data_IF_570115573161
#
_entry.id   IF_570115573161
#
_cell.length_a   1.000
_cell.length_b   1.000
_cell.length_c   1.000
_cell.angle_alpha   90.00
_cell.angle_beta   90.00
_cell.angle_gamma   90.00
#
_symmetry.space_group_name_H-M   'P 1'
#
loop_
_entity.id
_entity.type
_entity.pdbx_description
1 polymer ?
#
# COMPACT_ATOMS: atom_id res chain seq x y z
N UNK A 1 26.05 8.08 -68.31
CA UNK A 1 25.90 6.60 -68.74
C UNK A 1 25.43 5.62 -67.58
N UNK A 2 24.47 4.60 -67.83
CA UNK A 2 24.18 3.61 -68.86
C UNK A 2 24.20 2.62 -67.63
N UNK A 3 23.03 2.08 -67.29
CA UNK A 3 22.08 1.26 -67.76
C UNK A 3 22.93 -0.21 -68.48
N UNK A 4 22.35 -1.68 -68.08
CA UNK A 4 21.91 -2.18 -68.25
C UNK A 4 22.18 -3.63 -67.86
N UNK A 5 20.95 -4.33 -67.28
CA UNK A 5 20.22 -5.54 -67.66
C UNK A 5 20.75 -6.77 -67.50
N UNK A 6 20.27 -7.43 -66.67
CA UNK A 6 19.55 -8.73 -66.71
C UNK A 6 20.57 -10.04 -67.93
N UNK A 7 19.38 -10.66 -67.83
CA UNK A 7 19.36 -12.01 -66.65
C UNK A 7 19.76 -13.39 -66.88
N UNK A 8 18.93 -14.38 -65.90
CA UNK A 8 18.54 -15.92 -66.58
C UNK A 8 18.73 -17.29 -65.70
N UNK A 9 17.62 -17.76 -65.40
CA UNK A 9 17.12 -19.17 -64.81
C UNK A 9 17.62 -20.11 -63.41
N UNK A 10 16.47 -20.06 -63.16
CA UNK A 10 15.45 -21.05 -62.97
C UNK A 10 14.07 -21.31 -62.64
N UNK A 11 12.78 -21.67 -63.39
CA UNK A 11 12.00 -22.21 -63.01
C UNK A 11 11.51 -23.82 -63.29
N UNK A 12 10.92 -24.44 -63.25
CA UNK A 12 9.17 -24.52 -62.95
C UNK A 12 9.10 -25.44 -61.48
N UNK A 13 7.99 -25.34 -60.79
CA UNK A 13 6.77 -26.31 -60.78
C UNK A 13 5.47 -25.68 -60.12
N UNK A 14 4.57 -25.42 -60.20
CA UNK A 14 3.13 -25.74 -60.29
C UNK A 14 2.55 -26.33 -61.64
N UNK A 15 1.39 -27.20 -61.10
CA UNK A 15 0.23 -26.86 -60.15
C UNK A 15 -0.41 -27.63 -59.56
N UNK A 16 -1.46 -27.62 -58.73
CA UNK A 16 -2.82 -28.30 -58.65
C UNK A 16 -2.99 -27.80 -57.40
N UNK A 17 -4.71 -27.54 -56.92
CA UNK A 17 -5.51 -27.13 -58.25
C UNK A 17 -7.45 -27.57 -57.21
N UNK A 18 -7.77 -26.77 -56.51
CA UNK A 18 -9.15 -26.37 -56.06
C UNK A 18 -9.95 -27.40 -54.87
N UNK A 19 -10.71 -27.17 -54.78
CA UNK A 19 -11.76 -25.99 -54.42
C UNK A 19 -11.89 -25.36 -52.97
N UNK A 20 -12.37 -24.28 -53.14
CA UNK A 20 -13.10 -23.85 -51.97
C UNK A 20 -14.53 -24.48 -51.93
N UNK A 21 -15.00 -24.72 -50.61
CA UNK A 21 -16.18 -24.89 -50.51
C UNK A 21 -16.69 -24.21 -49.20
N UNK A 22 -17.78 -23.48 -49.51
CA UNK A 22 -18.04 -22.50 -48.44
C UNK A 22 -19.53 -23.49 -47.43
N UNK A 23 -19.15 -23.32 -46.19
CA UNK A 23 -20.64 -23.96 -45.73
C UNK A 23 -20.47 -22.69 -44.76
N UNK A 24 -21.45 -21.96 -44.36
CA UNK A 24 -22.06 -21.56 -43.35
C UNK A 24 -23.34 -22.24 -42.89
N UNK A 25 -23.26 -23.28 -41.84
CA UNK A 25 -24.49 -23.87 -41.05
C UNK A 25 -24.00 -23.91 -39.66
N UNK A 26 -24.91 -23.14 -38.76
CA UNK A 26 -24.49 -22.97 -37.27
C UNK A 26 -24.55 -24.18 -36.48
N UNK A 27 -23.36 -23.99 -35.71
CA UNK A 27 -23.05 -25.35 -34.86
C UNK A 27 -23.03 -24.58 -33.39
N UNK A 28 -24.02 -24.19 -32.76
CA UNK A 28 -24.12 -23.39 -31.49
C UNK A 28 -22.98 -23.61 -30.37
N UNK A 29 -22.45 -22.30 -29.90
CA UNK A 29 -21.85 -22.90 -28.32
C UNK A 29 -22.35 -23.46 -27.35
N UNK A 30 -21.71 -24.52 -27.00
CA UNK A 30 -21.96 -25.23 -26.20
C UNK A 30 -20.90 -24.63 -25.45
N UNK A 31 -21.51 -24.07 -24.49
CA UNK A 31 -20.87 -24.01 -23.43
C UNK A 31 -20.90 -24.61 -22.28
N UNK A 32 -20.04 -25.58 -22.23
CA UNK A 32 -19.91 -26.44 -21.33
C UNK A 32 -19.78 -25.95 -19.90
N UNK A 33 -21.20 -25.81 -19.43
CA UNK A 33 -20.83 -25.13 -18.13
C UNK A 33 -20.63 -26.83 -17.33
N UNK A 34 -19.21 -26.68 -16.84
CA UNK A 34 -18.24 -27.89 -16.02
C UNK A 34 -19.35 -27.86 -15.10
N UNK A 35 -19.72 -29.34 -15.32
CA UNK A 35 -20.58 -30.02 -13.85
C UNK A 35 -19.33 -30.07 -12.95
N UNK A 36 -20.17 -29.14 -11.87
CA UNK A 36 -19.30 -29.44 -10.43
C UNK A 36 -19.19 -30.33 -9.74
N UNK A 37 -18.27 -30.97 -9.23
CA UNK A 37 -17.90 -32.71 -8.33
C UNK A 37 -19.37 -32.44 -7.50
N UNK A 38 -19.57 -33.89 -7.23
CA UNK A 38 -20.63 -34.35 -6.56
C UNK A 38 -20.32 -34.00 -4.62
N UNK A 39 -20.58 -33.43 -4.20
CA UNK A 39 -19.70 -32.68 -3.19
C UNK A 39 -21.06 -33.89 -2.20
N UNK A 40 -20.09 -34.32 -0.85
CA UNK A 40 -20.43 -35.65 -0.23
C UNK A 40 -21.24 -34.82 1.06
N UNK A 41 -22.99 -35.27 1.38
CA UNK A 41 -23.60 -34.64 2.04
C UNK A 41 -23.48 -34.29 3.27
N UNK A 42 -22.08 -35.34 4.24
CA UNK A 42 -21.51 -35.31 5.45
C UNK A 42 -20.27 -34.31 5.33
N UNK A 43 -20.28 -33.55 4.19
CA UNK A 43 -18.53 -32.72 4.10
C UNK A 43 -18.75 -31.09 5.32
N UNK A 44 -19.88 -31.02 5.75
CA UNK A 44 -20.05 -29.94 6.77
C UNK A 44 -20.01 -30.94 7.95
N UNK A 45 -20.53 -31.78 8.61
CA UNK A 45 -20.29 -32.26 9.61
C UNK A 45 -19.02 -32.72 9.83
N UNK A 46 -18.20 -33.26 8.90
CA UNK A 46 -16.58 -33.43 8.91
C UNK A 46 -15.75 -32.18 9.51
N UNK A 47 -16.04 -31.33 8.51
CA UNK A 47 -14.96 -29.54 8.91
C UNK A 47 -15.69 -29.20 10.45
N UNK A 48 -17.37 -29.66 10.90
CA UNK A 48 -17.17 -29.29 12.22
C UNK A 48 -16.81 -30.24 13.13
N UNK A 49 -16.62 -31.54 13.12
CA UNK A 49 -15.81 -32.03 13.73
C UNK A 49 -14.60 -31.91 14.13
N UNK A 50 -13.74 -31.45 13.07
CA UNK A 50 -12.58 -31.20 12.73
C UNK A 50 -12.01 -29.83 13.37
N UNK A 51 -12.72 -28.72 13.08
CA UNK A 51 -12.77 -27.59 13.64
C UNK A 51 -12.75 -27.91 15.63
N UNK A 52 -13.61 -28.99 15.58
CA UNK A 52 -14.13 -29.10 17.43
C UNK A 52 -12.92 -29.49 17.71
N UNK A 53 -12.25 -30.57 17.12
CA UNK A 53 -11.24 -31.24 17.40
C UNK A 53 -9.80 -30.49 18.16
N UNK A 54 -9.66 -30.42 19.43
CA UNK A 54 -8.60 -30.15 20.30
C UNK A 54 -7.89 -31.26 20.16
N UNK A 55 -6.27 -31.16 20.55
CA UNK A 55 -5.05 -31.59 20.55
C UNK A 55 -4.98 -33.02 21.00
N UNK A 56 -5.94 -33.60 21.85
CA UNK A 56 -6.34 -34.99 22.48
C UNK A 56 -7.95 -35.44 21.83
N UNK A 57 -8.67 -35.26 20.59
CA UNK A 57 -9.52 -35.68 20.02
C UNK A 57 -8.69 -37.08 19.04
N UNK A 58 -10.08 -37.25 18.99
CA UNK A 58 -9.88 -39.08 18.17
C UNK A 58 -9.46 -38.71 16.79
N UNK A 59 -9.89 -37.39 16.25
CA UNK A 59 -9.70 -37.11 14.88
C UNK A 59 -9.07 -35.70 14.99
N UNK A 60 -7.49 -35.81 15.09
CA UNK A 60 -6.81 -34.53 15.13
C UNK A 60 -6.84 -33.88 13.54
N UNK A 61 -7.13 -32.51 13.82
CA UNK A 61 -7.08 -31.08 12.96
C UNK A 61 -5.91 -31.54 11.78
N UNK A 62 -4.47 -31.42 12.84
CA UNK A 62 -3.44 -31.57 11.97
C UNK A 62 -3.26 -32.95 11.42
N UNK A 63 -3.53 -34.13 11.65
CA UNK A 63 -3.66 -35.61 11.41
C UNK A 63 -4.35 -35.59 9.96
N UNK A 64 -5.25 -35.43 10.01
CA UNK A 64 -6.38 -35.60 9.20
C UNK A 64 -5.67 -34.41 7.38
N UNK A 65 -5.12 -33.20 7.67
CA UNK A 65 -4.82 -32.20 7.17
C UNK A 65 -3.55 -33.14 6.24
N UNK A 66 -2.24 -33.38 7.13
CA UNK A 66 -1.04 -33.82 6.66
C UNK A 66 -1.39 -34.95 5.63
N UNK A 67 -2.50 -36.23 6.36
CA UNK A 67 -2.49 -37.31 5.77
C UNK A 67 -3.64 -36.92 4.21
N UNK A 68 -4.48 -36.18 4.07
CA UNK A 68 -5.90 -36.24 3.03
C UNK A 68 -5.47 -35.25 2.51
N UNK A 69 -5.08 -33.84 2.65
CA UNK A 69 -4.36 -32.59 1.93
C UNK A 69 -2.89 -32.39 1.57
N UNK A 70 -2.23 -32.71 2.61
CA UNK A 70 -0.81 -31.98 2.33
C UNK A 70 0.06 -33.32 1.19
N UNK A 71 -0.24 -34.70 2.09
CA UNK A 71 0.37 -35.54 1.00
C UNK A 71 0.34 -35.66 -0.60
N UNK A 72 -0.89 -35.06 -0.51
CA UNK A 72 -1.50 -35.41 -2.25
C UNK A 72 -1.95 -34.01 -3.09
N UNK A 73 -1.07 -32.64 -2.00
CA UNK A 73 -1.32 -31.49 -2.62
C UNK A 73 -0.75 -31.27 -4.22
N UNK A 74 0.46 -32.12 -4.55
CA UNK A 74 1.20 -32.23 -5.83
C UNK A 74 0.67 -33.34 -6.41
N UNK A 75 -0.54 -33.99 -6.28
CA UNK A 75 -0.97 -35.00 -7.24
C UNK A 75 -2.22 -34.95 -7.39
N UNK A 76 -3.29 -34.24 -6.60
CA UNK A 76 -4.38 -33.97 -7.25
C UNK A 76 -4.68 -33.60 -8.76
N UNK A 77 -5.92 -34.52 -9.02
CA UNK A 77 -6.18 -34.34 -10.52
C UNK A 77 -7.41 -32.82 -10.39
N UNK A 78 -7.79 -32.42 -11.65
CA UNK A 78 -8.51 -31.11 -11.21
C UNK A 78 -9.83 -31.21 -10.63
N UNK A 79 -10.45 -32.33 -10.11
CA UNK A 79 -11.90 -32.86 -9.62
C UNK A 79 -11.10 -32.79 -8.00
N UNK A 80 -10.50 -33.24 -7.48
CA UNK A 80 -10.02 -33.61 -6.50
C UNK A 80 -9.48 -32.38 -5.62
N UNK A 81 -8.58 -31.18 -6.13
CA UNK A 81 -8.74 -30.09 -6.29
C UNK A 81 -9.57 -28.84 -6.14
N UNK A 82 -10.43 -29.02 -7.05
CA UNK A 82 -11.89 -28.37 -6.59
C UNK A 82 -12.72 -29.28 -5.58
N UNK A 83 -12.54 -30.28 -4.87
CA UNK A 83 -13.63 -30.91 -3.92
C UNK A 83 -12.53 -30.52 -2.53
N UNK A 84 -11.27 -30.24 -3.08
CA UNK A 84 -10.87 -30.16 -1.97
C UNK A 84 -10.54 -28.44 -1.26
N UNK A 85 -10.82 -27.59 -2.60
CA UNK A 85 -11.00 -26.25 -2.42
C UNK A 85 -12.68 -25.65 -1.32
N UNK A 86 -13.61 -26.92 -2.50
CA UNK A 86 -14.83 -26.55 -1.68
C UNK A 86 -14.72 -26.88 -0.12
N UNK A 87 -14.25 -28.16 0.51
CA UNK A 87 -13.84 -28.20 1.63
C UNK A 87 -13.02 -27.23 2.75
N UNK A 88 -11.90 -26.70 2.07
CA UNK A 88 -11.51 -25.38 2.99
C UNK A 88 -12.40 -24.13 3.15
N UNK A 89 -13.45 -23.94 2.03
CA UNK A 89 -14.17 -23.25 1.59
C UNK A 89 -15.42 -23.42 3.26
N UNK A 90 -15.81 -24.47 3.77
CA UNK A 90 -16.32 -24.70 4.80
C UNK A 90 -15.91 -25.21 5.76
N UNK A 91 -14.39 -25.66 5.75
CA UNK A 91 -13.46 -25.78 7.17
C UNK A 91 -13.31 -24.02 7.84
N UNK A 92 -12.27 -23.42 6.86
CA UNK A 92 -11.85 -22.07 7.22
C UNK A 92 -12.82 -21.26 8.16
N UNK A 93 -13.66 -20.75 7.70
CA UNK A 93 -14.95 -20.42 8.43
C UNK A 93 -15.31 -20.53 10.08
N UNK A 94 -14.74 -22.46 10.39
CA UNK A 94 -14.92 -22.80 11.09
C UNK A 94 -14.08 -22.67 12.80
N UNK A 95 -12.65 -22.41 12.00
CA UNK A 95 -11.43 -22.19 13.11
C UNK A 95 -11.66 -20.82 14.01
N UNK A 96 -11.25 -21.24 15.35
CA UNK A 96 -11.07 -20.49 16.34
C UNK A 96 -10.17 -20.50 17.02
N UNK A 97 -8.92 -21.01 16.35
CA UNK A 97 -7.33 -21.22 17.08
C UNK A 97 -6.36 -21.00 16.04
N UNK A 98 -5.04 -20.15 16.99
CA UNK A 98 -3.96 -19.66 15.74
C UNK A 98 -3.66 -21.08 15.57
N UNK A 99 -3.47 -22.03 16.39
CA UNK A 99 -3.00 -23.23 16.02
C UNK A 99 -3.35 -24.06 14.67
N UNK A 100 -5.10 -23.84 14.26
CA UNK A 100 -5.80 -24.34 13.40
C UNK A 100 -5.61 -23.69 12.31
N UNK A 101 -5.51 -22.16 12.24
CA UNK A 101 -4.69 -21.54 11.03
C UNK A 101 -3.94 -22.21 10.24
N UNK A 102 -2.87 -21.83 11.22
CA UNK A 102 -1.21 -22.20 11.16
C UNK A 102 -1.40 -23.55 10.76
N UNK A 103 -2.06 -24.45 10.91
CA UNK A 103 -1.81 -25.91 9.99
C UNK A 103 -2.71 -25.65 9.32
N UNK A 104 -3.92 -25.10 8.30
CA UNK A 104 -4.14 -24.97 7.49
C UNK A 104 -3.96 -24.04 6.55
N UNK A 105 -3.37 -23.03 6.97
CA UNK A 105 -2.31 -22.22 5.97
C UNK A 105 -1.21 -22.77 5.87
N UNK A 106 -0.59 -23.43 6.36
CA UNK A 106 1.20 -24.00 7.02
C UNK A 106 1.83 -23.85 5.53
N UNK A 107 3.09 -24.20 5.72
CA UNK A 107 3.85 -23.70 4.83
C UNK A 107 4.03 -24.40 3.26
N UNK A 108 3.63 -26.00 3.55
CA UNK A 108 2.77 -26.34 2.04
C UNK A 108 1.93 -25.98 0.70
N UNK A 109 0.81 -25.65 2.12
CA UNK A 109 -0.52 -24.57 1.50
C UNK A 109 -0.30 -23.83 0.96
N UNK A 110 0.68 -22.18 1.48
CA UNK A 110 0.73 -21.52 1.04
C UNK A 110 2.13 -21.10 -0.63
N UNK A 111 3.06 -22.19 -0.16
CA UNK A 111 4.08 -22.35 -0.75
C UNK A 111 2.98 -23.20 -2.27
N UNK A 112 2.57 -23.48 -2.22
CA UNK A 112 1.57 -24.40 -3.21
C UNK A 112 0.76 -23.05 -3.82
N UNK A 113 0.23 -22.58 -2.72
CA UNK A 113 -0.81 -21.41 -3.80
C UNK A 113 -0.10 -20.35 -4.52
N UNK A 114 0.98 -19.84 -3.99
CA UNK A 114 1.89 -18.43 -4.69
C UNK A 114 2.58 -19.41 -6.22
N UNK A 115 3.59 -20.57 -5.79
CA UNK A 115 3.00 -21.16 -7.23
C UNK A 115 2.72 -21.59 -8.36
N UNK A 116 1.02 -22.25 -7.83
CA UNK A 116 0.27 -22.34 -8.69
C UNK A 116 -0.97 -21.54 -9.16
N UNK A 117 -0.47 -20.21 -8.30
CA UNK A 117 -2.29 -19.81 -8.29
C UNK A 117 -2.20 -18.98 -9.86
N UNK A 118 -1.43 -18.70 -10.73
CA UNK A 118 -1.30 -18.09 -11.99
C UNK A 118 -1.36 -19.48 -13.08
N UNK A 119 -0.68 -20.20 -12.85
CA UNK A 119 -0.50 -21.78 -13.80
C UNK A 119 -1.35 -22.60 -13.56
N UNK A 120 -2.46 -22.91 -12.36
CA UNK A 120 -3.43 -23.65 -12.28
C UNK A 120 -5.37 -23.35 -12.59
N UNK A 121 -5.54 -23.49 -13.47
CA UNK A 121 -6.62 -22.76 -14.00
C UNK A 121 -8.05 -22.89 -12.93
N UNK A 122 -8.24 -24.10 -12.49
CA UNK A 122 -9.17 -24.47 -11.10
C UNK A 122 -8.72 -23.58 -9.64
N UNK A 123 -7.23 -23.35 -9.42
CA UNK A 123 -6.65 -22.69 -8.28
C UNK A 123 -7.01 -21.27 -8.75
N UNK A 124 -6.99 -20.89 -9.89
CA UNK A 124 -7.03 -19.49 -10.50
C UNK A 124 -8.52 -18.91 -10.32
N UNK A 125 -9.89 -19.82 -10.39
CA UNK A 125 -10.67 -19.53 -10.65
C UNK A 125 -11.32 -19.68 -8.65
N UNK A 126 -10.96 -20.44 -8.28
CA UNK A 126 -11.46 -20.00 -6.72
C UNK A 126 -10.81 -19.31 -5.92
N UNK A 127 -9.68 -19.02 -6.26
CA UNK A 127 -8.69 -17.71 -5.34
C UNK A 127 -9.36 -16.57 -4.84
N UNK A 128 -10.21 -16.34 -5.50
CA UNK A 128 -11.60 -14.70 -5.26
C UNK A 128 -12.54 -15.70 -4.01
N UNK A 129 -12.91 -16.68 -4.20
CA UNK A 129 -13.87 -17.13 -3.00
C UNK A 129 -12.98 -17.42 -1.85
N UNK A 130 -11.64 -18.30 -2.10
CA UNK A 130 -11.49 -18.56 -0.97
C UNK A 130 -10.79 -17.19 0.01
N UNK A 131 -10.26 -16.19 -0.73
CA UNK A 131 -10.11 -14.45 -0.34
C UNK A 131 -11.35 -14.17 0.08
N UNK A 132 -12.44 -14.33 -0.38
CA UNK A 132 -13.54 -13.56 0.58
C UNK A 132 -14.01 -14.72 2.11
N UNK A 133 -13.42 -16.05 2.36
CA UNK A 133 -13.98 -17.15 3.32
C UNK A 133 -12.85 -16.60 4.28
N UNK A 134 -11.31 -16.65 4.03
CA UNK A 134 -10.48 -15.67 4.83
C UNK A 134 -11.09 -14.27 5.05
N UNK A 135 -11.54 -13.45 4.49
CA UNK A 135 -11.94 -12.07 4.37
C UNK A 135 -13.14 -12.59 6.28
N UNK A 136 -14.05 -13.38 5.57
CA UNK A 136 -14.76 -13.66 6.73
C UNK A 136 -14.49 -13.82 8.20
N UNK A 137 -13.43 -15.25 8.27
CA UNK A 137 -13.09 -15.47 9.09
C UNK A 137 -12.35 -14.22 10.05
N UNK A 138 -11.86 -13.32 9.85
CA UNK A 138 -10.82 -12.39 10.28
C UNK A 138 -12.08 -11.27 10.73
N UNK A 139 -12.94 -10.93 9.72
CA UNK A 139 -14.32 -10.11 10.37
C UNK A 139 -14.87 -10.81 11.25
N UNK A 140 -15.34 -12.13 11.12
CA UNK A 140 -16.09 -12.60 12.31
C UNK A 140 -15.38 -12.95 13.39
N UNK A 141 -14.59 -13.21 13.49
CA UNK A 141 -13.40 -13.44 14.81
C UNK A 141 -13.29 -12.50 15.86
N UNK A 142 -14.02 -12.33 17.44
CA UNK A 142 -13.44 -11.30 17.91
C UNK A 142 -12.14 -11.96 18.42
N UNK A 143 -10.73 -11.45 17.78
CA UNK A 143 -9.43 -11.64 18.01
C UNK A 143 -9.50 -10.82 19.83
N UNK A 144 -9.29 -12.33 20.73
CA UNK A 144 -9.27 -11.99 22.30
C UNK A 144 -8.04 -12.86 21.90
N UNK A 145 -7.54 -13.61 22.92
CA UNK A 145 -6.58 -14.47 23.51
C UNK A 145 -5.73 -15.09 22.20
N UNK A 146 -6.59 -16.02 21.14
CA UNK A 146 -6.50 -16.76 20.12
C UNK A 146 -5.68 -16.26 19.18
N UNK A 147 -5.78 -14.69 18.76
CA UNK A 147 -4.68 -14.58 17.86
C UNK A 147 -4.66 -14.84 16.27
N UNK A 148 -6.21 -15.14 16.09
CA UNK A 148 -6.65 -15.80 14.58
C UNK A 148 -6.43 -15.05 13.49
N UNK A 149 -7.15 -13.67 13.73
CA UNK A 149 -7.19 -12.63 12.94
C UNK A 149 -5.78 -12.49 12.31
N UNK A 150 -4.53 -12.20 13.55
CA UNK A 150 -3.13 -12.02 13.12
C UNK A 150 -2.36 -13.26 12.34
N UNK A 151 -2.59 -14.44 12.49
CA UNK A 151 -2.14 -15.62 12.47
C UNK A 151 -2.87 -15.74 10.51
N UNK A 152 -4.04 -15.30 10.81
CA UNK A 152 -4.44 -15.35 9.17
C UNK A 152 -3.36 -14.58 8.15
N UNK A 153 -2.86 -13.31 8.71
CA UNK A 153 -2.21 -12.26 7.84
C UNK A 153 -1.11 -12.85 7.95
N UNK A 154 -0.75 -12.57 9.01
CA UNK A 154 1.35 -13.13 9.18
C UNK A 154 1.60 -14.68 7.98
N UNK A 155 0.82 -15.58 7.82
CA UNK A 155 0.88 -16.83 7.15
C UNK A 155 0.66 -16.34 5.49
N UNK A 156 -0.23 -15.57 5.59
CA UNK A 156 0.12 -14.31 3.91
C UNK A 156 1.34 -13.84 3.54
N UNK A 157 1.46 -12.88 4.78
CA UNK A 157 3.12 -11.70 4.01
C UNK A 157 4.11 -12.30 5.26
N UNK A 158 4.01 -13.17 5.81
CA UNK A 158 5.50 -13.79 6.61
C UNK A 158 5.44 -15.17 5.62
N UNK A 159 7.03 -15.82 5.93
CA UNK A 159 7.07 -16.84 5.41
C UNK A 159 6.42 -17.64 6.13
N UNK A 160 5.91 -19.00 5.28
CA UNK A 160 5.94 -19.33 4.40
C UNK A 160 5.11 -18.27 3.32
N UNK A 161 4.39 -17.53 3.22
CA UNK A 161 3.59 -16.43 2.46
C UNK A 161 5.23 -15.32 1.95
N UNK A 162 4.67 -14.23 1.76
CA UNK A 162 4.99 -13.26 1.06
C UNK A 162 4.36 -11.89 1.27
N UNK A 163 5.30 -11.07 1.52
CA UNK A 163 4.49 -9.39 1.37
C UNK A 163 4.12 -8.98 0.17
N UNK A 164 5.06 -10.07 -1.04
CA UNK A 164 4.32 -9.66 -2.73
C UNK A 164 2.75 -10.82 -2.71
N UNK A 165 2.01 -11.33 -1.89
CA UNK A 165 1.23 -12.24 -2.11
C UNK A 165 -0.14 -11.72 -2.70
N UNK A 166 -0.52 -10.91 -2.55
CA UNK A 166 -1.61 -10.26 -3.26
C UNK A 166 -1.15 -10.32 -5.43
N UNK A 167 0.19 -9.43 -5.35
CA UNK A 167 0.99 -9.50 -6.31
C UNK A 167 1.14 -10.78 -6.81
N UNK A 168 1.36 -11.63 -6.82
CA UNK A 168 1.86 -13.09 -6.78
C UNK A 168 0.23 -14.26 -7.43
N UNK A 169 -0.20 -13.63 -6.36
CA UNK A 169 -1.55 -14.39 -6.67
C UNK A 169 -2.93 -13.80 -7.10
N UNK A 170 -2.30 -12.63 -8.09
CA UNK A 170 -3.39 -11.47 -8.56
C UNK A 170 -4.76 -11.46 -7.83
N UNK A 171 -4.38 -11.32 -6.44
CA UNK A 171 -5.94 -10.64 -5.50
C UNK A 171 -5.54 -9.67 -4.21
N UNK A 172 -6.86 -9.22 -3.92
CA UNK A 172 -6.76 -8.76 -2.98
C UNK A 172 -6.57 -9.42 -1.12
N UNK A 173 -5.99 -10.41 -1.25
CA UNK A 173 -6.12 -10.96 0.06
C UNK A 173 -5.53 -10.82 1.41
N UNK A 174 -4.72 -10.13 1.30
CA UNK A 174 -4.29 -9.52 2.36
C UNK A 174 -4.79 -8.20 2.77
N UNK A 175 -5.04 -7.43 1.40
CA UNK A 175 -5.44 -6.03 1.58
C UNK A 175 -7.16 -6.32 2.02
N UNK A 176 -7.70 -7.17 1.84
CA UNK A 176 -9.23 -7.21 2.52
C UNK A 176 -9.32 -8.07 4.04
N UNK A 177 -7.83 -8.91 4.37
CA UNK A 177 -7.88 -9.21 5.61
C UNK A 177 -7.59 -8.15 6.34
N UNK A 178 -6.80 -7.65 6.39
CA UNK A 178 -6.12 -6.37 7.24
C UNK A 178 -6.86 -5.39 7.45
N UNK A 179 -8.08 -5.56 6.44
CA UNK A 179 -9.16 -4.14 7.07
C UNK A 179 -10.27 -4.51 8.18
N UNK A 180 -10.13 -5.73 8.59
CA UNK A 180 -10.76 -6.55 9.79
C UNK A 180 -9.92 -6.74 11.06
N UNK A 181 -8.92 -6.61 11.05
CA UNK A 181 -7.75 -7.03 12.25
C UNK A 181 -8.53 -5.97 13.26
N UNK A 182 -8.01 -6.11 14.74
CA UNK A 182 -7.88 -5.70 15.69
C UNK A 182 -7.28 -4.21 15.61
N UNK A 183 -7.41 -3.41 16.59
CA UNK A 183 -6.19 -2.06 16.36
C UNK A 183 -5.32 -2.74 17.16
N UNK A 184 -5.25 -3.94 18.17
CA UNK A 184 -4.38 -4.73 19.01
C UNK A 184 -3.39 -5.42 17.74
N UNK A 185 -3.89 -6.30 16.67
CA UNK A 185 -3.18 -6.79 15.84
C UNK A 185 -2.27 -6.24 14.48
N UNK A 186 -3.32 -5.17 14.67
CA UNK A 186 -2.80 -3.79 13.70
C UNK A 186 -1.39 -3.24 14.15
N UNK A 187 -1.34 -3.23 15.23
CA UNK A 187 -0.37 -2.39 16.28
C UNK A 187 0.96 -3.38 15.91
N UNK A 188 0.86 -4.94 16.60
CA UNK A 188 1.55 -5.67 16.55
C UNK A 188 2.15 -6.21 15.35
N UNK A 189 1.12 -6.01 14.16
CA UNK A 189 2.00 -6.10 13.25
C UNK A 189 2.63 -5.37 12.51
N UNK A 190 2.21 -3.94 12.74
CA UNK A 190 3.03 -2.86 12.22
C UNK A 190 4.41 -2.57 13.02
N UNK A 191 4.71 -2.68 13.97
CA UNK A 191 5.59 -2.86 15.16
C UNK A 191 6.96 -3.73 14.43
N UNK A 192 6.26 -5.04 13.66
CA UNK A 192 6.86 -6.58 13.19
C UNK A 192 7.60 -5.58 11.98
N UNK A 193 6.59 -5.13 11.26
CA UNK A 193 6.97 -4.20 9.88
C UNK A 193 7.92 -3.15 9.90
N UNK A 194 7.92 -2.46 11.07
CA UNK A 194 8.74 -0.86 11.20
C UNK A 194 10.31 -1.60 11.56
N UNK A 195 10.13 -2.74 12.21
CA UNK A 195 11.28 -3.46 12.31
C UNK A 195 11.84 -3.46 11.22
N UNK A 196 11.23 -4.50 10.78
CA UNK A 196 11.87 -4.77 9.11
C UNK A 196 12.42 -3.48 8.12
N UNK A 197 11.78 -2.83 7.72
CA UNK A 197 12.27 -1.12 7.54
C UNK A 197 13.52 -1.07 8.13
N UNK A 198 13.43 -0.82 9.54
CA UNK A 198 14.17 -0.24 9.79
C UNK A 198 15.96 -0.93 9.65
N UNK A 199 15.39 -2.18 9.54
CA UNK A 199 16.84 -3.41 9.60
C UNK A 199 17.16 -3.99 7.84
N UNK A 200 16.84 -2.48 6.86
CA UNK A 200 17.40 -2.18 6.14
C UNK A 200 17.21 -3.36 5.05
N UNK A 201 15.97 -4.05 5.35
CA UNK A 201 15.61 -5.28 4.44
C UNK A 201 15.67 -4.55 2.76
N UNK A 202 15.70 -5.88 2.07
CA UNK A 202 15.33 -5.81 0.51
C UNK A 202 14.18 -5.49 -0.15
N UNK A 203 13.27 -5.93 0.95
CA UNK A 203 11.72 -5.85 0.50
C UNK A 203 11.33 -4.30 1.50
N UNK A 204 12.27 -3.58 2.04
CA UNK A 204 11.77 -2.14 2.89
C UNK A 204 10.76 -1.87 1.79
N UNK A 205 10.33 -1.48 0.86
CA UNK A 205 9.78 -0.46 -0.06
C UNK A 205 8.20 -1.43 0.27
N UNK A 206 7.88 -2.51 0.12
CA UNK A 206 6.99 -3.29 0.23
C UNK A 206 6.50 -3.61 1.66
N UNK A 207 7.16 -3.75 2.61
CA UNK A 207 7.11 -3.14 4.20
C UNK A 207 6.24 -2.11 4.18
N UNK A 208 6.99 -1.03 3.81
CA UNK A 208 6.18 0.26 4.09
C UNK A 208 4.72 0.53 3.12
N UNK A 209 4.40 -0.20 2.01
CA UNK A 209 3.43 -0.28 1.41
C UNK A 209 2.01 -1.40 2.36
N UNK A 210 2.39 -1.96 3.41
CA UNK A 210 1.66 -2.93 4.47
C UNK A 210 1.98 -1.82 5.37
N UNK A 211 2.61 -1.37 6.10
CA UNK A 211 2.42 -0.37 7.01
C UNK A 211 1.37 0.97 6.71
N UNK A 212 1.39 1.61 5.23
CA UNK A 212 0.56 2.17 4.28
C UNK A 212 -0.83 1.39 5.05
N UNK A 213 -1.41 0.35 4.57
CA UNK A 213 -2.60 0.09 4.97
C UNK A 213 -3.16 -0.31 6.50
N UNK A 214 -1.86 -0.09 7.05
CA UNK A 214 -1.70 -0.45 8.73
C UNK A 214 -2.60 1.02 9.48
N UNK A 215 -1.89 1.73 8.67
CA UNK A 215 -1.72 3.36 9.18
C UNK A 215 -3.65 3.74 8.48
N UNK A 216 -4.31 3.48 7.26
CA UNK A 216 -5.42 3.18 6.50
C UNK A 216 -6.25 2.50 7.43
N UNK A 217 -6.07 1.75 8.37
CA UNK A 217 -6.87 1.12 9.57
C UNK A 217 -8.11 1.72 10.00
N UNK A 218 -9.21 1.51 10.17
CA UNK A 218 -10.20 2.42 10.99
C UNK A 218 -9.91 1.95 12.67
N UNK A 219 -9.74 0.88 12.85
CA UNK A 219 -9.74 0.25 14.18
C UNK A 219 -8.55 1.17 15.15
N UNK A 220 -7.55 1.93 14.39
CA UNK A 220 -6.45 2.36 14.74
C UNK A 220 -7.12 4.24 14.63
N UNK A 221 -7.89 4.48 14.58
CA UNK A 221 -8.31 6.15 13.96
C UNK A 221 -8.13 7.28 14.93
N UNK A 222 -8.51 6.08 16.30
CA UNK A 222 -8.29 7.42 17.84
C UNK A 222 -6.95 7.27 17.84
N UNK A 223 -5.89 6.75 17.72
CA UNK A 223 -4.65 6.18 18.36
C UNK A 223 -3.55 7.50 17.31
N UNK A 224 -3.62 8.72 17.74
CA UNK A 224 -2.63 9.48 17.14
C UNK A 224 -1.42 9.53 17.47
N UNK A 225 -1.13 8.78 18.59
CA UNK A 225 0.33 8.84 19.41
C UNK A 225 1.23 7.49 18.72
N UNK A 226 0.56 6.34 18.26
CA UNK A 226 0.78 5.29 17.40
C UNK A 226 0.99 5.70 16.25
N UNK A 227 0.47 6.33 15.27
CA UNK A 227 0.31 6.38 14.00
C UNK A 227 1.71 7.63 13.86
N UNK A 228 1.83 8.68 14.81
CA UNK A 228 2.93 9.50 14.53
C UNK A 228 4.46 8.87 14.83
N UNK A 229 4.32 7.93 15.85
CA UNK A 229 5.48 7.28 15.75
C UNK A 229 6.10 6.60 14.92
N UNK A 230 4.71 5.80 13.83
CA UNK A 230 5.08 5.26 12.65
C UNK A 230 5.54 5.91 11.37
N UNK A 231 4.90 7.26 11.59
CA UNK A 231 5.47 8.01 10.31
C UNK A 231 6.91 9.03 10.67
N UNK A 232 7.22 9.24 11.89
CA UNK A 232 8.72 9.49 12.52
C UNK A 232 9.20 8.18 12.29
N UNK A 233 8.96 6.81 12.32
CA UNK A 233 10.08 5.63 11.60
C UNK A 233 10.37 6.23 10.34
N UNK A 234 8.76 5.71 9.38
CA UNK A 234 9.12 6.27 8.09
C UNK A 234 9.90 7.67 7.52
N UNK A 235 10.16 8.24 7.96
CA UNK A 235 10.55 9.78 8.00
C UNK A 235 12.36 9.29 8.46
N UNK A 236 12.64 8.50 9.16
CA UNK A 236 14.10 8.13 9.33
C UNK A 236 14.26 7.49 8.56
N UNK A 237 13.53 6.26 8.23
CA UNK A 237 13.83 5.21 7.27
C UNK A 237 14.13 5.69 5.59
N UNK A 238 12.86 6.93 5.24
CA UNK A 238 13.02 7.76 3.74
C UNK A 238 14.37 8.08 4.03
N UNK A 239 14.90 9.07 4.52
CA UNK A 239 16.40 9.37 5.47
C UNK A 239 17.88 9.03 5.11
N UNK A 240 17.34 7.97 5.64
CA UNK A 240 18.80 6.84 5.58
C UNK A 240 19.01 6.38 4.41
N UNK A 241 17.97 5.39 4.17
CA UNK A 241 17.30 4.82 3.12
C UNK A 241 18.67 4.91 1.94
N UNK A 242 19.68 4.02 1.06
CA UNK A 242 20.34 4.53 -0.01
C UNK A 242 20.18 4.21 -1.12
N UNK A 243 19.27 3.27 -1.16
CA UNK A 243 18.34 2.16 -2.24
C UNK A 243 17.80 2.31 -3.05
N UNK A 244 18.03 2.34 -4.37
CA UNK A 244 17.02 3.08 -5.76
C UNK A 244 15.90 2.69 -5.59
N UNK A 245 15.05 2.15 -4.32
CA UNK A 245 13.78 1.67 -4.16
C UNK A 245 12.92 2.62 -3.45
N UNK A 246 14.09 4.48 -2.66
CA UNK A 246 13.55 4.94 -1.97
C UNK A 246 12.18 5.75 -2.47
N UNK A 247 11.63 5.57 -3.74
CA UNK A 247 10.37 6.12 -3.98
C UNK A 247 9.32 5.72 -3.32
N UNK A 248 8.98 4.34 -2.86
CA UNK A 248 7.64 3.54 -2.14
C UNK A 248 7.88 4.07 -0.57
N UNK A 249 8.95 3.93 -0.06
CA UNK A 249 9.06 4.92 1.29
C UNK A 249 8.56 6.12 1.15
N UNK A 250 9.19 7.09 0.13
CA UNK A 250 8.65 8.21 0.28
C UNK A 250 7.21 8.55 -0.15
N UNK A 251 6.44 8.20 -1.28
CA UNK A 251 5.04 7.71 -1.40
C UNK A 251 4.11 7.08 -0.29
N UNK A 252 4.67 6.25 0.30
CA UNK A 252 3.88 5.70 1.23
C UNK A 252 3.62 7.21 3.11
N UNK A 253 5.12 7.65 3.04
CA UNK A 253 5.23 8.67 4.07
C UNK A 253 4.46 9.87 3.73
N UNK A 254 4.00 10.13 2.17
CA UNK A 254 3.72 11.44 2.05
C UNK A 254 1.97 11.00 2.08
N UNK A 255 1.52 9.59 1.58
CA UNK A 255 0.45 9.22 1.68
C UNK A 255 -0.13 8.95 3.32
N UNK A 256 0.91 9.11 4.47
CA UNK A 256 0.62 8.49 5.54
C UNK A 256 0.05 10.13 6.33
N UNK A 257 1.31 10.70 5.90
CA UNK A 257 1.24 12.22 6.10
C UNK A 257 -0.21 13.48 6.00
N UNK A 258 -0.37 12.92 4.41
CA UNK A 258 -1.65 13.74 3.88
C UNK A 258 -2.76 12.82 4.80
N UNK A 259 -3.11 11.80 5.22
CA UNK A 259 -4.49 11.01 5.78
C UNK A 259 -3.90 12.23 7.08
N UNK A 260 -3.30 12.02 7.72
CA UNK A 260 -3.07 13.03 9.39
C UNK A 260 -3.62 14.30 9.06
N UNK A 261 -3.08 14.99 8.13
CA UNK A 261 -3.26 16.46 8.02
C UNK A 261 -4.85 16.57 7.84
N UNK A 262 -5.62 15.39 7.38
CA UNK A 262 -7.24 15.37 7.06
C UNK A 262 -8.05 15.10 8.00
N UNK A 263 -6.78 14.52 9.12
CA UNK A 263 -7.87 14.21 10.01
C UNK A 263 -7.56 15.15 11.27
N UNK A 264 -6.53 15.97 11.24
CA UNK A 264 -6.09 16.79 11.94
C UNK A 264 -6.63 18.01 12.65
N UNK A 265 -7.43 18.44 13.83
CA UNK A 265 -8.26 19.68 13.95
C UNK A 265 -7.45 20.52 13.39
N UNK A 266 -6.16 20.70 13.71
CA UNK A 266 -5.34 21.92 13.06
C UNK A 266 -3.96 21.18 12.59
N UNK A 267 -4.00 21.76 11.29
CA UNK A 267 -2.50 21.48 10.47
C UNK A 267 -1.34 22.18 10.84
N UNK A 268 -1.52 23.19 11.64
CA UNK A 268 -0.14 23.44 12.68
C UNK A 268 0.05 22.74 13.77
N UNK A 269 -1.09 22.43 14.43
CA UNK A 269 -0.48 21.51 15.87
C UNK A 269 0.16 20.12 15.18
N UNK A 270 -0.13 19.71 14.04
CA UNK A 270 0.21 18.50 13.52
C UNK A 270 1.27 18.58 12.78
N UNK A 271 1.29 19.34 11.87
CA UNK A 271 2.52 19.65 11.56
C UNK A 271 3.67 20.18 11.83
N UNK A 272 3.37 20.63 13.07
CA UNK A 272 4.32 21.47 13.63
C UNK A 272 5.61 19.94 14.36
N UNK A 273 5.03 19.21 15.34
CA UNK A 273 6.20 18.59 15.83
C UNK A 273 6.69 17.95 14.53
N UNK A 274 5.98 17.20 13.94
CA UNK A 274 6.44 16.36 12.87
C UNK A 274 7.43 16.71 11.82
N UNK A 275 7.33 18.00 11.64
CA UNK A 275 8.65 18.78 11.04
C UNK A 275 9.53 19.08 11.90
N UNK A 276 9.51 19.53 13.23
CA UNK A 276 10.54 20.18 13.97
C UNK A 276 11.35 18.51 14.24
N UNK A 277 10.86 17.27 14.31
CA UNK A 277 11.56 16.02 14.29
C UNK A 277 12.21 15.99 12.85
N UNK A 278 11.31 16.08 12.06
CA UNK A 278 12.14 15.76 10.33
C UNK A 278 13.59 16.21 10.36
N UNK A 279 13.35 18.06 10.27
CA UNK A 279 14.72 18.69 10.06
C UNK A 279 15.61 18.42 11.18
N UNK A 280 15.41 17.58 12.37
CA UNK A 280 16.55 17.53 12.99
C UNK A 280 17.16 16.08 12.84
N UNK A 281 16.42 15.27 11.88
CA UNK A 281 16.80 13.64 11.23
C UNK A 281 17.67 14.34 10.39
N UNK A 282 17.28 15.44 9.83
CA UNK A 282 17.90 15.88 8.79
C UNK A 282 19.50 16.45 8.67
N UNK A 283 19.43 17.24 9.89
CA UNK A 283 20.63 17.47 10.93
C UNK A 283 21.77 16.49 10.39
N UNK A 284 21.26 15.28 11.59
CA UNK A 284 22.01 14.22 11.44
C UNK A 284 22.10 13.55 10.51
N UNK A 285 21.79 13.61 9.57
CA UNK A 285 22.32 12.90 8.23
C UNK A 285 23.59 13.46 7.52
N UNK A 286 24.65 12.38 7.74
CA UNK A 286 26.14 13.16 7.41
C UNK A 286 26.71 12.72 6.15
N UNK A 287 25.81 11.70 5.57
CA UNK A 287 26.17 10.82 3.95
C UNK A 287 25.14 11.70 3.03
N UNK A 288 25.28 11.60 1.54
CA UNK A 288 24.60 11.83 0.45
C UNK A 288 23.95 10.75 0.24
N UNK A 289 22.29 10.55 -0.11
CA UNK A 289 22.00 9.51 -0.75
C UNK A 289 21.25 9.96 -1.99
N UNK A 290 21.55 11.22 -2.43
CA UNK A 290 20.45 11.97 -3.37
C UNK A 290 19.49 12.33 -2.83
N UNK A 291 18.57 11.88 -2.04
CA UNK A 291 17.75 12.28 -1.40
C UNK A 291 18.14 13.95 -0.37
N UNK A 292 18.90 13.49 0.32
CA UNK A 292 19.57 14.61 1.30
C UNK A 292 21.29 14.70 1.04
N UNK A 293 21.35 15.62 -0.32
CA UNK A 293 22.37 16.36 -1.02
C UNK A 293 22.67 17.96 -0.41
N UNK A 294 23.55 18.62 -0.79
CA UNK A 294 23.85 19.63 -0.42
C UNK A 294 23.00 20.48 -0.66
N UNK A 295 22.02 20.54 -1.83
CA UNK A 295 21.04 20.96 -2.89
C UNK A 295 20.09 21.32 -1.30
N UNK A 296 19.69 20.11 -1.54
CA UNK A 296 18.13 19.64 -0.49
C UNK A 296 18.58 20.06 0.30
N UNK A 297 19.64 19.92 1.23
CA UNK A 297 19.90 21.27 2.58
C UNK A 297 20.01 22.04 2.80
N UNK A 298 19.95 22.91 1.81
CA UNK A 298 20.14 24.34 1.63
C UNK A 298 18.83 24.54 1.48
N UNK A 299 17.63 24.09 0.49
CA UNK A 299 16.18 24.69 0.97
C UNK A 299 15.86 23.79 1.62
N UNK A 300 15.81 22.84 2.52
CA UNK A 300 15.48 22.81 4.14
C UNK A 300 15.97 23.53 5.60
N UNK A 301 17.24 24.33 4.67
CA UNK A 301 17.81 25.16 5.93
C UNK A 301 17.24 26.63 5.82
N UNK A 302 16.96 27.21 4.20
CA UNK A 302 15.83 28.15 4.28
C UNK A 302 14.98 27.53 4.76
N UNK A 303 13.98 26.97 4.55
CA UNK A 303 12.54 26.59 5.10
C UNK A 303 12.86 26.58 7.18
N UNK A 304 13.42 26.30 7.61
CA UNK A 304 14.04 26.19 8.96
C UNK A 304 14.21 27.68 9.45
N UNK A 305 15.26 28.68 8.36
CA UNK A 305 15.09 30.09 8.73
C UNK A 305 13.56 30.38 8.52
N UNK A 306 13.04 30.58 7.47
CA UNK A 306 11.48 31.28 7.31
C UNK A 306 10.34 30.85 8.38
N UNK A 307 10.54 29.63 9.08
CA UNK A 307 9.84 28.90 9.84
C UNK A 307 10.55 30.55 11.19
N UNK A 308 11.54 30.24 11.45
CA UNK A 308 11.96 30.57 12.77
C UNK A 308 11.56 32.47 12.50
N UNK A 309 12.08 33.04 10.91
CA UNK A 309 11.35 34.26 11.08
C UNK A 309 9.71 33.98 11.91
N UNK A 310 9.03 33.48 10.85
CA UNK A 310 7.60 33.66 11.59
C UNK A 310 7.43 32.83 12.83
N UNK A 311 7.89 32.71 13.77
CA UNK A 311 7.28 32.78 15.23
C UNK A 311 8.31 33.43 15.97
N UNK A 312 8.82 34.57 15.32
CA UNK A 312 9.71 35.68 15.83
C UNK A 312 8.53 36.75 15.98
N UNK A 313 8.45 37.45 17.33
CA UNK A 313 7.53 38.10 17.80
C UNK A 313 7.31 39.76 17.07
N UNK A 314 8.09 39.91 16.26
CA UNK A 314 8.66 41.47 15.48
C UNK A 314 7.55 41.63 14.21
N UNK A 315 6.64 40.44 13.83
CA UNK A 315 5.84 40.75 12.68
C UNK A 315 4.36 41.48 13.41
N UNK A 316 4.17 42.79 13.25
CA UNK A 316 2.47 42.94 12.51
C UNK A 316 2.17 42.07 11.21
N UNK A 317 1.33 41.28 11.50
CA UNK A 317 0.78 39.95 10.47
C UNK A 317 -0.77 40.66 10.01
N UNK A 318 -1.37 40.51 9.40
CA UNK A 318 -2.17 40.83 8.57
C UNK A 318 -3.38 39.76 8.91
N UNK A 319 -4.41 39.36 9.30
CA UNK A 319 -5.50 38.78 9.86
C UNK A 319 -4.74 37.26 9.98
N UNK A 320 -4.53 36.22 9.21
CA UNK A 320 -4.41 34.63 9.83
C UNK A 320 -3.01 34.40 8.78
N UNK A 321 -2.23 35.57 8.08
CA UNK A 321 -1.61 35.12 7.23
C UNK A 321 0.08 34.58 7.99
N UNK A 322 -0.17 34.98 9.04
CA UNK A 322 1.19 34.24 9.61
C UNK A 322 1.44 32.54 9.95
N UNK A 323 0.23 32.40 10.39
CA UNK A 323 -0.36 30.66 10.45
C UNK A 323 -0.75 29.79 8.50
N UNK A 324 -1.27 30.97 8.08
CA UNK A 324 -1.46 30.17 6.56
C UNK A 324 -0.11 30.00 5.69
N UNK A 325 1.06 31.21 6.28
CA UNK A 325 2.60 30.62 5.17
C UNK A 325 3.18 29.94 6.58
N UNK A 326 3.38 29.49 7.65
CA UNK A 326 3.34 28.51 8.26
C UNK A 326 3.16 27.64 7.95
N UNK A 327 2.12 27.07 7.79
CA UNK A 327 1.41 25.60 7.18
C UNK A 327 2.13 25.69 5.77
N UNK A 328 1.97 26.28 5.25
CA UNK A 328 2.83 26.32 3.85
C UNK A 328 4.30 26.32 4.19
N UNK A 329 5.74 26.42 4.79
CA UNK A 329 6.46 26.74 5.01
C UNK A 329 6.70 25.20 5.88
N UNK A 330 5.75 24.22 6.43
CA UNK A 330 5.56 23.18 6.87
C UNK A 330 5.66 21.90 6.09
N UNK A 331 4.57 22.68 5.48
CA UNK A 331 4.46 21.51 4.45
C UNK A 331 5.50 21.39 3.23
N UNK A 332 5.97 22.49 2.80
CA UNK A 332 7.39 22.13 1.87
C UNK A 332 8.71 21.68 2.50
N UNK A 333 8.75 21.16 3.86
CA UNK A 333 9.64 20.35 4.10
C UNK A 333 9.52 19.08 3.75
N UNK A 334 7.91 18.68 3.55
CA UNK A 334 7.94 17.25 3.03
C UNK A 334 7.82 17.18 1.16
N UNK A 335 7.74 18.21 0.53
CA UNK A 335 7.61 18.68 -0.69
C UNK A 335 8.84 18.29 -1.11
N UNK A 336 10.00 19.04 -0.85
CA UNK A 336 11.67 18.67 -0.90
C UNK A 336 11.88 17.57 -0.58
N UNK A 337 11.32 16.46 0.08
CA UNK A 337 11.47 15.22 -0.27
C UNK A 337 10.79 14.57 -1.47
N UNK A 338 9.64 15.38 -2.07
CA UNK A 338 9.22 14.44 -2.75
C UNK A 338 9.75 15.07 -4.19
N UNK A 339 9.81 16.07 -4.58
CA UNK A 339 10.43 16.68 -5.58
C UNK A 339 10.76 17.84 -5.28
N UNK A 340 12.61 18.03 -5.09
CA UNK A 340 13.35 19.02 -4.63
C UNK A 340 13.26 20.12 -5.73
N UNK A 341 13.81 19.75 -6.83
CA UNK A 341 13.31 20.69 -8.25
C UNK A 341 12.46 21.80 -7.88
N UNK A 342 10.94 20.88 -8.22
CA UNK A 342 9.98 21.71 -7.83
C UNK A 342 10.14 22.40 -6.66
N UNK A 343 10.36 22.08 -6.04
CA UNK A 343 10.39 22.72 -4.20
C UNK A 343 10.87 24.14 -4.37
N UNK A 344 11.86 24.34 -5.53
CA UNK A 344 12.96 25.65 -5.50
C UNK A 344 12.16 26.75 -5.84
N UNK A 345 11.34 26.48 -7.03
CA UNK A 345 10.51 27.38 -7.61
C UNK A 345 9.21 27.53 -6.88
N UNK A 346 9.09 26.73 -6.39
CA UNK A 346 7.53 27.23 -4.91
C UNK A 346 8.03 27.78 -4.04
N UNK A 347 9.33 27.60 -3.63
CA UNK A 347 10.13 28.60 -2.33
C UNK A 347 10.20 29.95 -2.75
N UNK A 348 10.62 30.22 -3.74
CA UNK A 348 10.70 31.34 -4.44
C UNK A 348 9.28 32.27 -4.56
N UNK A 349 8.36 31.91 -4.90
CA UNK A 349 7.05 32.40 -4.84
C UNK A 349 6.30 32.78 -3.43
N UNK A 350 6.68 31.54 -2.80
CA UNK A 350 6.53 31.72 -0.61
C UNK A 350 6.72 32.44 -0.51
N UNK A 351 8.02 32.63 -0.80
CA UNK A 351 8.95 33.89 -0.16
C UNK A 351 8.24 35.39 -0.69
N UNK A 352 8.23 35.47 -1.84
CA UNK A 352 7.50 36.58 -2.37
C UNK A 352 6.01 36.93 -1.73
N UNK A 353 5.11 35.80 -1.46
CA UNK A 353 3.90 35.73 -0.80
C UNK A 353 4.33 36.58 0.87
N UNK A 354 5.26 36.07 1.56
CA UNK A 354 6.10 36.41 3.08
C UNK A 354 6.38 37.72 2.74
N UNK A 355 7.18 38.46 1.82
CA UNK A 355 7.58 39.49 1.68
C UNK A 355 6.14 40.74 1.88
N UNK A 356 5.37 40.43 0.82
CA UNK A 356 3.85 41.06 0.40
C UNK A 356 3.45 40.64 1.76
N UNK A 357 2.87 40.13 2.80
CA UNK A 357 2.42 39.81 3.84
C UNK A 357 3.28 40.86 5.00
N UNK A 358 4.54 41.05 5.04
CA UNK A 358 4.99 41.54 6.05
C UNK A 358 4.56 43.07 5.87
N UNK A 359 4.76 43.59 4.14
CA UNK A 359 4.84 44.88 4.01
C UNK A 359 3.30 45.42 4.48
N UNK A 360 1.95 44.41 4.21
CA UNK A 360 1.09 44.56 4.40
C UNK A 360 0.54 44.87 5.87
N UNK A 361 1.03 44.35 6.61
CA UNK A 361 1.25 44.19 8.60
C UNK A 361 1.25 45.06 8.89
N UNK A 362 2.50 45.88 8.11
CA UNK A 362 3.15 47.28 8.59
C UNK A 362 2.10 48.45 8.12
N UNK A 363 0.91 48.46 7.25
CA UNK A 363 0.73 49.26 6.35
C UNK A 363 -1.07 48.93 7.20
N UNK A 364 -1.95 50.29 7.33
CA UNK A 364 -3.42 49.85 7.71
C UNK A 364 -4.49 48.85 7.06
N UNK A 365 -4.32 47.82 7.03
CA UNK A 365 -4.59 46.89 5.83
C UNK A 365 -6.82 47.52 6.15
N UNK A 366 -6.69 47.90 4.53
CA UNK A 366 -8.71 48.14 4.33
C UNK A 366 -8.98 46.87 3.99
N UNK A 367 -10.11 46.70 4.42
CA UNK A 367 -10.88 45.61 4.34
C UNK A 367 -11.55 44.27 2.85
N UNK A 368 -10.31 44.98 1.52
CA UNK A 368 -10.75 43.98 0.38
C UNK A 368 -10.01 43.09 0.26
N UNK A 369 -9.63 41.81 -0.64
CA UNK A 369 -9.10 40.44 -0.78
C UNK A 369 -7.43 41.15 -0.66
N UNK A 370 -7.11 40.86 0.48
CA UNK A 370 -5.33 40.83 0.54
C UNK A 370 -4.97 40.51 -0.33
N UNK A 371 -3.91 41.29 -1.57
CA UNK A 371 -3.17 40.45 -2.20
C UNK A 371 -2.12 39.45 -2.07
N UNK A 372 -2.00 39.00 -1.20
CA UNK A 372 -1.27 37.80 -0.31
C UNK A 372 -2.34 36.51 -0.32
N UNK A 373 -3.65 36.92 -0.08
CA UNK A 373 -4.09 35.92 -0.40
C UNK A 373 -4.54 35.11 -1.49
N UNK A 374 -4.43 36.10 -2.68
CA UNK A 374 -4.73 36.01 -4.15
C UNK A 374 -3.32 35.35 -4.56
N UNK A 375 -2.16 36.34 -4.13
CA UNK A 375 -1.23 35.37 -5.04
C UNK A 375 -0.89 33.90 -4.18
N UNK A 376 -1.22 33.50 -2.88
CA UNK A 376 -1.48 32.47 -1.92
C UNK A 376 -2.04 31.55 -2.48
N UNK A 377 -3.45 31.70 -3.21
CA UNK A 377 -4.06 31.02 -3.87
C UNK A 377 -4.07 30.75 -5.46
N UNK A 378 -3.59 31.76 -5.96
CA UNK A 378 -2.92 31.49 -7.22
C UNK A 378 -1.36 30.20 -7.10
N UNK A 379 -0.47 30.33 -5.99
CA UNK A 379 -0.10 29.53 -5.51
C UNK A 379 -0.42 27.80 -5.45
N UNK A 380 -0.99 28.12 -4.47
CA UNK A 380 -2.10 26.86 -4.93
C UNK A 380 -2.43 25.90 -6.13
N UNK A 381 -3.51 26.91 -7.19
CA UNK A 381 -3.60 26.77 -8.07
C UNK A 381 -2.88 26.12 -9.25
N UNK A 382 -1.71 27.07 -9.45
CA UNK A 382 -0.84 27.20 -10.07
C UNK A 382 0.83 26.68 -9.63
N UNK A 383 0.69 26.04 -8.95
CA UNK A 383 1.96 25.28 -8.38
C UNK A 383 1.68 24.21 -8.06
N UNK A 384 0.64 24.03 -7.70
CA UNK A 384 -0.09 22.09 -7.39
C UNK A 384 -0.18 21.95 -8.73
N UNK A 385 0.66 21.74 -10.17
CA UNK A 385 0.45 21.20 -11.20
C UNK A 385 0.75 19.81 -11.00
N UNK A 386 -0.26 18.73 -11.33
CA UNK A 386 0.09 17.22 -11.58
C UNK A 386 -0.14 16.51 -10.41
N UNK A 387 1.06 16.36 -9.43
CA UNK A 387 0.80 14.60 -8.82
C UNK A 387 1.14 15.06 -7.19
N UNK A 388 1.23 16.31 -6.29
CA UNK A 388 1.43 16.42 -5.03
C UNK A 388 0.01 16.67 -4.28
N UNK A 389 -1.06 16.03 -3.64
CA UNK A 389 -1.87 16.28 -3.09
C UNK A 389 -1.65 16.32 -1.68
N UNK A 390 -0.72 16.03 -0.88
CA UNK A 390 -0.29 16.46 0.10
C UNK A 390 -0.16 18.05 0.24
N UNK A 391 0.33 18.99 -0.44
CA UNK A 391 0.61 20.09 -0.45
C UNK A 391 -0.45 21.49 -0.45
N UNK A 392 -1.41 20.41 -1.85
CA UNK A 392 -2.66 21.17 -1.94
C UNK A 392 -3.88 20.67 -0.85
N UNK A 393 -3.87 19.78 0.11
CA UNK A 393 -4.49 19.45 1.38
C UNK A 393 -3.86 20.25 2.29
N UNK A 394 -2.51 20.81 2.38
CA UNK A 394 -1.68 21.39 3.71
C UNK A 394 -2.07 22.81 3.71
N UNK A 395 -2.21 23.52 2.27
CA UNK A 395 -2.63 24.99 1.76
C UNK A 395 -4.00 24.94 2.21
N UNK A 396 -5.29 24.11 1.78
CA UNK A 396 -6.60 24.01 1.90
C UNK A 396 -6.92 23.85 3.71
N UNK A 397 -6.04 23.26 4.44
CA UNK A 397 -5.87 22.98 5.68
C UNK A 397 -5.79 24.54 6.52
N UNK A 398 -4.91 25.15 5.89
CA UNK A 398 -3.76 26.13 6.29
C UNK A 398 -4.76 27.77 6.41
N UNK A 399 -6.52 27.65 5.18
CA UNK A 399 -7.49 28.13 5.49
C UNK A 399 -8.30 28.18 5.94
N UNK A 400 -8.61 27.44 6.57
CA UNK A 400 -9.68 26.27 7.66
C UNK A 400 -9.24 26.97 9.06
#
# INVERSE_FOLDING_TARGET
MGVIDDPLHRTPASPSGRPRRDTKAGGGKKTCKALLPKVHPLIEELASALARSGTNAKFPLGEFWRTNFYSRLHSFSSEDLQLALIFLKILIPKLKRKSEVSTILGEKVITFLLRNANSNKVLKAALPDLSKVLEQLVQNHEDKEEEVQLAVVEALILPPGTIQFDSVTKTNMVQRTIKHLTASDVKKLGDYITKRIMGKDDQEGMYAEVLALLLMNPKIKEDVAWRTEQLKTLIKATLVSQKKKTHYLRNTLIQGLYQELQRAPSALAFLKPIVDFTLKEIEACTEDNGLVSPQSKELWDNVKKKIATLNSKQGKWPNNSNQVLKVLYYAMTFYIMQDFIGAGKLMEKLDECLSVAQEQGSKKATKEELPWVVTATELILNYAPSDSTFIRTAAQSAFK
#
